data_IF_503768641722
#
_entry.id   IF_503768641722
#
_cell.length_a   1.000
_cell.length_b   1.000
_cell.length_c   1.000
_cell.angle_alpha   90.00
_cell.angle_beta   90.00
_cell.angle_gamma   90.00
#
_symmetry.space_group_name_H-M   'P 1'
#
loop_
_entity.id
_entity.type
_entity.pdbx_description
1 polymer ?
#
# COMPACT_ATOMS: atom_id res chain seq x y z
N UNK A 1 -17.12 21.02 -42.39
CA UNK A 1 -17.30 21.52 -41.31
C UNK A 1 -15.98 21.62 -40.41
N UNK A 2 -15.31 22.74 -39.82
CA UNK A 2 -14.28 22.00 -38.78
C UNK A 2 -14.36 21.64 -37.54
N UNK A 3 -13.74 20.21 -37.50
CA UNK A 3 -13.38 19.57 -36.33
C UNK A 3 -12.63 20.48 -35.61
N UNK A 4 -12.99 21.04 -33.87
CA UNK A 4 -12.65 21.97 -33.37
C UNK A 4 -12.08 20.51 -32.01
N UNK A 5 -10.67 20.37 -32.18
CA UNK A 5 -9.47 19.82 -30.95
C UNK A 5 -9.68 20.35 -29.67
N UNK A 6 -10.34 20.35 -28.99
CA UNK A 6 -10.02 20.67 -27.42
C UNK A 6 -9.39 19.72 -27.16
N UNK A 7 -7.72 20.66 -26.40
CA UNK A 7 -6.83 20.08 -25.54
C UNK A 7 -7.27 20.13 -24.32
N UNK A 8 -7.48 18.92 -23.75
CA UNK A 8 -7.72 19.10 -22.52
C UNK A 8 -6.25 19.49 -21.91
N UNK A 9 -5.80 20.75 -21.17
CA UNK A 9 -4.55 20.81 -20.80
C UNK A 9 -5.11 20.24 -19.22
N UNK A 10 -3.92 19.65 -19.13
CA UNK A 10 -3.40 18.62 -17.66
C UNK A 10 -3.35 20.48 -17.02
N UNK A 11 -4.09 20.62 -15.80
CA UNK A 11 -4.20 20.96 -14.79
C UNK A 11 -3.09 20.55 -14.28
N UNK A 12 -1.75 21.67 -13.93
CA UNK A 12 -0.63 21.18 -12.99
C UNK A 12 -1.01 20.57 -11.87
N UNK A 13 -0.66 19.73 -10.99
CA UNK A 13 -1.16 19.50 -9.59
C UNK A 13 0.17 20.53 -8.60
N UNK A 14 -0.73 21.58 -7.98
CA UNK A 14 -0.32 22.31 -7.42
C UNK A 14 -0.25 21.56 -5.98
N UNK A 15 0.50 21.59 -5.49
CA UNK A 15 0.95 21.18 -4.04
C UNK A 15 0.48 21.97 -3.51
N UNK A 16 -0.23 22.15 -2.13
CA UNK A 16 -1.30 23.00 -1.66
C UNK A 16 -0.03 22.55 -0.10
N UNK A 17 0.29 23.63 0.21
CA UNK A 17 1.31 23.51 1.87
C UNK A 17 0.48 23.82 2.73
N UNK A 18 -0.59 23.71 2.68
CA UNK A 18 -1.69 23.60 4.19
C UNK A 18 -1.76 22.03 3.99
N UNK A 19 -1.63 20.86 3.54
CA UNK A 19 -1.82 19.81 3.28
C UNK A 19 -1.43 19.31 4.59
N UNK A 20 -2.24 18.29 5.43
CA UNK A 20 -1.53 17.83 6.36
C UNK A 20 -2.00 16.33 6.75
N UNK A 21 -1.51 15.69 5.59
CA UNK A 21 -0.84 14.38 5.89
C UNK A 21 -0.58 14.12 4.06
N UNK A 22 0.74 13.13 4.17
CA UNK A 22 1.43 12.62 2.83
C UNK A 22 0.58 12.25 1.69
N UNK A 23 -0.71 12.05 2.30
CA UNK A 23 -1.48 11.86 0.75
C UNK A 23 -2.58 12.87 0.90
N UNK A 24 -2.41 14.08 0.99
CA UNK A 24 -3.49 14.31 1.16
C UNK A 24 -4.24 14.95 0.90
N UNK A 25 -5.71 15.59 1.15
CA UNK A 25 -7.07 15.78 1.24
C UNK A 25 -7.88 15.41 0.22
N UNK A 26 -7.64 15.22 -0.76
CA UNK A 26 -8.34 15.19 -1.87
C UNK A 26 -8.11 13.75 -2.88
N UNK A 27 -7.46 12.93 -1.87
CA UNK A 27 -7.66 11.48 -1.88
C UNK A 27 -9.39 10.84 -2.19
N UNK A 28 -9.13 9.86 -3.06
CA UNK A 28 -11.18 8.78 -2.63
C UNK A 28 -10.37 8.11 -2.25
N UNK A 29 -9.27 6.75 -2.42
CA UNK A 29 -9.27 5.73 -2.29
C UNK A 29 -7.82 5.48 -1.42
N UNK A 30 -7.72 5.23 -0.23
CA UNK A 30 -6.68 4.73 0.17
C UNK A 30 -6.42 3.42 0.26
N UNK A 31 -5.33 3.10 -0.38
CA UNK A 31 -5.04 1.21 -0.72
C UNK A 31 -3.69 1.21 0.48
N UNK A 32 -4.49 1.04 2.10
CA UNK A 32 -3.30 0.69 3.08
C UNK A 32 -2.98 -0.52 2.89
N UNK A 33 -3.62 -1.64 2.93
CA UNK A 33 -2.78 -3.26 3.09
C UNK A 33 -3.38 -3.62 1.69
N UNK A 34 -2.05 -4.23 0.98
CA UNK A 34 -1.39 -4.91 -0.45
C UNK A 34 -0.88 -5.75 -0.63
N UNK A 35 -0.88 -6.67 -1.58
CA UNK A 35 0.56 -7.76 -2.02
C UNK A 35 1.04 -6.73 -3.01
N UNK A 36 0.63 -5.94 -3.74
CA UNK A 36 1.43 -5.30 -4.67
C UNK A 36 0.60 -4.38 -5.07
N UNK A 37 1.57 -3.27 -5.47
CA UNK A 37 0.94 -1.56 -6.13
C UNK A 37 1.98 -1.21 -7.02
N UNK A 38 1.43 -0.39 -7.87
CA UNK A 38 1.94 0.24 -9.65
C UNK A 38 2.17 1.70 -9.19
N UNK A 39 2.82 2.77 -9.16
CA UNK A 39 2.53 4.37 -8.40
C UNK A 39 2.94 4.65 -10.56
N UNK A 40 1.84 5.88 -10.79
CA UNK A 40 1.52 6.79 -11.73
C UNK A 40 3.01 6.98 -12.88
N UNK A 41 3.26 6.54 -13.93
CA UNK A 41 4.47 6.96 -14.67
C UNK A 41 4.88 8.54 -14.59
N UNK A 42 6.03 8.73 -14.03
CA UNK A 42 6.32 10.57 -14.49
C UNK A 42 5.56 11.23 -13.20
N UNK A 43 4.69 10.67 -12.03
CA UNK A 43 4.05 11.20 -11.27
C UNK A 43 5.18 11.44 -9.77
N UNK A 44 4.89 12.81 -9.37
CA UNK A 44 5.85 12.44 -7.90
C UNK A 44 4.82 11.64 -7.14
N UNK A 45 6.19 11.27 -6.13
CA UNK A 45 6.20 10.28 -4.84
C UNK A 45 6.85 10.64 -4.00
N UNK A 46 6.65 10.70 -2.43
CA UNK A 46 6.87 10.67 -1.42
C UNK A 46 8.18 9.69 -0.81
N UNK A 47 9.18 10.17 -0.76
CA UNK A 47 10.06 8.51 0.19
C UNK A 47 10.75 9.17 0.99
N UNK A 48 10.50 8.16 2.28
CA UNK A 48 11.54 8.07 3.36
C UNK A 48 12.25 7.13 3.52
N UNK A 49 13.55 7.31 3.59
CA UNK A 49 14.97 6.30 3.81
C UNK A 49 15.28 6.01 5.00
N UNK A 50 14.37 6.26 6.58
CA UNK A 50 15.10 6.03 7.45
C UNK A 50 13.65 5.19 8.30
N UNK A 51 12.67 4.60 7.96
CA UNK A 51 11.54 3.63 7.95
C UNK A 51 11.67 2.62 8.57
N UNK A 52 12.05 2.59 10.12
CA UNK A 52 11.87 1.21 10.27
C UNK A 52 11.19 0.48 10.91
N UNK A 53 9.74 1.08 10.09
CA UNK A 53 8.39 0.22 10.25
C UNK A 53 8.24 -0.29 8.55
N UNK A 54 9.05 0.08 7.60
CA UNK A 54 8.88 -0.41 6.69
C UNK A 54 9.96 -1.58 6.67
N UNK A 55 8.98 -2.78 6.14
CA UNK A 55 9.39 -4.15 5.60
C UNK A 55 10.49 -4.59 4.92
N UNK A 56 11.65 -4.91 5.29
CA UNK A 56 12.76 -5.20 4.06
C UNK A 56 12.48 -5.78 3.25
N UNK A 57 12.76 -5.57 1.91
CA UNK A 57 12.65 -6.52 0.68
C UNK A 57 12.97 -7.77 0.32
N UNK A 58 13.79 -8.67 1.51
CA UNK A 58 14.14 -10.06 1.72
C UNK A 58 12.81 -10.37 2.67
N UNK A 59 11.95 -9.76 3.31
CA UNK A 59 11.16 -9.80 4.51
C UNK A 59 9.47 -9.83 3.70
N UNK A 60 9.58 -9.17 2.76
CA UNK A 60 8.27 -8.58 1.86
C UNK A 60 7.62 -10.03 1.57
N UNK A 61 6.28 -10.17 1.79
CA UNK A 61 5.65 -11.46 1.49
C UNK A 61 5.74 -11.29 0.03
N UNK A 62 4.90 -12.32 -0.57
CA UNK A 62 5.22 -12.90 -2.20
C UNK A 62 4.82 -11.35 -2.52
N UNK A 63 4.59 -10.36 -3.44
CA UNK A 63 3.74 -9.55 -3.84
C UNK A 63 3.38 -9.97 -5.20
N UNK A 64 2.39 -9.91 -5.78
CA UNK A 64 1.92 -10.18 -7.16
C UNK A 64 1.69 -8.84 -8.10
N UNK A 65 1.96 -7.81 -7.94
CA UNK A 65 2.09 -6.49 -8.59
C UNK A 65 3.29 -5.83 -8.10
N UNK A 66 4.28 -4.79 -9.22
CA UNK A 66 4.66 -3.86 -9.48
C UNK A 66 5.66 -4.21 -10.16
N UNK A 67 7.05 -3.57 -10.48
CA UNK A 67 7.72 -2.74 -8.95
C UNK A 67 7.24 -1.68 -8.92
N UNK A 68 6.25 -1.12 -7.24
CA UNK A 68 5.72 0.28 -7.34
C UNK A 68 6.44 1.65 -8.11
N UNK A 69 7.80 1.95 -8.02
CA UNK A 69 8.53 2.79 -8.78
C UNK A 69 9.54 2.14 -9.58
N UNK A 70 10.16 1.50 -9.19
CA UNK A 70 11.73 0.92 -9.73
C UNK A 70 12.28 -0.11 -8.82
N UNK A 71 12.43 -1.13 -9.18
CA UNK A 71 13.11 -2.57 -8.70
C UNK A 71 14.16 -1.53 -7.40
N UNK A 72 15.13 -1.04 -7.98
CA UNK A 72 16.43 -0.39 -7.16
C UNK A 72 15.91 0.36 -6.21
N UNK A 73 14.53 1.35 -6.56
CA UNK A 73 13.86 2.40 -5.16
C UNK A 73 13.84 1.19 -4.32
N UNK A 74 12.17 0.69 -5.22
CA UNK A 74 11.75 -0.32 -3.81
C UNK A 74 12.52 -1.51 -2.91
N UNK A 75 13.69 -1.60 -3.32
CA UNK A 75 14.60 -2.57 -2.47
C UNK A 75 15.50 -1.75 -1.62
N UNK A 76 15.30 -0.79 -1.33
CA UNK A 76 16.19 0.60 -0.76
C UNK A 76 15.88 0.42 1.15
N UNK A 77 16.59 -0.20 1.64
CA UNK A 77 16.58 -0.59 3.00
C UNK A 77 15.69 0.76 3.83
N UNK A 78 15.18 0.15 4.54
CA UNK A 78 14.24 1.43 5.21
C UNK A 78 13.35 2.00 4.46
N UNK A 79 12.97 1.88 3.67
CA UNK A 79 12.44 2.79 2.37
C UNK A 79 10.88 2.44 2.31
N UNK A 80 10.24 3.65 2.70
CA UNK A 80 8.51 3.54 2.32
C UNK A 80 8.57 5.06 1.43
N UNK A 81 7.96 4.42 0.22
CA UNK A 81 7.28 4.96 -0.75
C UNK A 81 5.63 5.68 -0.54
N UNK A 82 5.19 6.59 -0.62
CA UNK A 82 3.59 6.92 -0.81
C UNK A 82 3.26 7.72 -1.84
N UNK A 83 2.49 7.32 -3.08
CA UNK A 83 2.35 8.01 -4.27
C UNK A 83 0.94 7.70 -4.71
N UNK A 84 0.83 8.18 -5.92
CA UNK A 84 -0.59 8.09 -6.30
C UNK A 84 -0.61 6.76 -7.22
N UNK A 85 -0.98 5.79 -6.39
CA UNK A 85 -1.20 4.35 -7.62
C UNK A 85 -2.15 4.40 -8.71
N UNK A 86 -1.59 3.59 -9.60
CA UNK A 86 -2.62 3.26 -10.44
C UNK A 86 -3.40 1.93 -10.59
N UNK A 87 -2.61 1.30 -9.86
CA UNK A 87 -3.03 -0.19 -9.73
C UNK A 87 -2.36 -0.53 -8.13
N UNK A 88 -3.06 -1.56 -8.11
CA UNK A 88 -3.05 -1.98 -6.09
C UNK A 88 -4.15 -3.49 -6.47
N UNK A 89 -3.23 -4.83 -5.71
CA UNK A 89 -4.29 -5.86 -5.69
C UNK A 89 -4.16 -6.36 -4.18
N UNK A 90 -4.86 -7.34 -3.93
CA UNK A 90 -5.50 -7.86 -2.75
C UNK A 90 -5.38 -6.57 -1.82
N UNK A 91 -6.69 -6.83 -1.19
CA UNK A 91 -7.15 -5.50 -0.50
C UNK A 91 -7.13 -6.26 0.80
N UNK A 92 -6.47 -5.73 1.83
CA UNK A 92 -5.77 -6.36 3.10
C UNK A 92 -6.84 -5.27 4.23
N UNK A 93 -6.65 -3.99 3.37
CA UNK A 93 -6.83 -2.85 4.01
C UNK A 93 -7.30 -1.80 3.36
N UNK A 94 -8.28 -0.91 3.28
CA UNK A 94 -8.66 0.42 2.51
C UNK A 94 -9.10 1.28 3.41
N UNK A 95 -9.15 2.54 2.96
CA UNK A 95 -10.44 3.80 3.07
C UNK A 95 -10.88 4.29 2.15
N UNK A 96 -12.16 4.89 2.59
CA UNK A 96 -12.79 5.50 1.16
C UNK A 96 -13.32 6.56 1.67
N UNK A 97 -13.39 8.14 0.95
CA UNK A 97 -14.19 9.04 1.51
C UNK A 97 -15.53 8.62 1.64
N UNK A 98 -16.66 8.91 1.88
CA UNK A 98 -17.76 9.19 2.37
C UNK A 98 -18.39 9.26 0.92
N UNK A 99 -17.95 10.72 0.22
CA UNK A 99 -18.16 10.91 -1.41
C UNK A 99 -17.93 9.76 -2.16
N UNK A 100 -16.43 9.41 -2.41
CA UNK A 100 -16.41 8.23 -3.11
C UNK A 100 -16.91 7.14 -3.18
N UNK A 101 -17.18 6.80 -1.88
CA UNK A 101 -17.69 5.50 -1.65
C UNK A 101 -19.33 5.37 -2.08
N UNK A 102 -19.99 6.51 -2.10
CA UNK A 102 -21.64 6.53 -3.37
C UNK A 102 -21.39 6.85 -4.68
N UNK A 103 -19.40 6.86 -5.50
CA UNK A 103 -19.32 7.19 -6.16
C UNK A 103 -18.75 5.83 -6.84
N UNK A 104 -18.47 4.84 -6.18
CA UNK A 104 -17.93 3.61 -6.35
C UNK A 104 -19.51 2.91 -6.72
N UNK A 105 -20.42 3.07 -5.61
CA UNK A 105 -21.18 2.59 -5.82
C UNK A 105 -22.17 2.36 -7.12
N UNK A 106 -22.06 4.15 -7.53
CA UNK A 106 -22.35 4.40 -8.54
C UNK A 106 -22.05 3.86 -10.36
N UNK A 107 -20.61 3.85 -10.07
CA UNK A 107 -19.55 2.98 -10.79
C UNK A 107 -19.96 1.95 -11.14
N UNK A 108 -20.11 0.99 -10.77
CA UNK A 108 -20.61 -0.32 -10.19
C UNK A 108 -21.45 -0.88 -10.75
N UNK A 109 -22.40 0.18 -10.69
CA UNK A 109 -24.05 -0.30 -11.33
C UNK A 109 -24.01 0.13 -12.32
N UNK A 110 -23.01 1.17 -12.99
CA UNK A 110 -23.92 1.64 -14.07
C UNK A 110 -22.63 1.43 -15.64
N UNK A 111 -21.12 1.16 -15.29
CA UNK A 111 -20.18 0.79 -15.88
C UNK A 111 -20.41 -0.57 -16.45
N UNK A 112 -20.15 -0.77 -17.63
CA UNK A 112 -20.27 -1.82 -18.47
C UNK A 112 -19.07 -3.74 -17.87
N UNK A 113 -19.25 -4.68 -17.04
CA UNK A 113 -19.12 -5.35 -16.39
C UNK A 113 -17.57 -5.47 -17.33
N UNK A 114 -17.44 -5.81 -18.72
CA UNK A 114 -16.59 -5.66 -19.61
C UNK A 114 -15.49 -4.28 -19.38
N UNK A 115 -15.38 -3.41 -18.98
CA UNK A 115 -14.59 -2.77 -18.79
C UNK A 115 -14.14 -2.51 -17.48
N UNK A 116 -14.80 -2.78 -16.47
CA UNK A 116 -14.04 -2.68 -15.30
C UNK A 116 -13.11 -4.18 -14.92
N UNK A 117 -13.38 -5.17 -15.31
CA UNK A 117 -13.34 -6.38 -15.18
C UNK A 117 -12.55 -6.87 -16.56
N UNK A 118 -11.32 -7.24 -16.47
CA UNK A 118 -10.48 -7.63 -17.73
C UNK A 118 -10.96 -9.13 -18.08
N UNK A 119 -11.29 -9.25 -19.43
CA UNK A 119 -11.85 -10.42 -20.05
C UNK A 119 -11.02 -11.57 -19.75
N UNK A 120 -11.99 -12.90 -18.94
CA UNK A 120 -11.80 -14.00 -18.17
C UNK A 120 -11.38 -14.04 -17.17
N UNK A 121 -11.40 -12.75 -16.56
CA UNK A 121 -11.43 -12.94 -15.09
C UNK A 121 -12.43 -12.62 -14.35
N UNK A 122 -12.81 -13.30 -13.01
CA UNK A 122 -13.89 -13.05 -12.22
C UNK A 122 -14.32 -11.94 -11.29
N UNK A 123 -15.04 -11.74 -11.00
CA UNK A 123 -14.85 -9.97 -10.05
C UNK A 123 -14.64 -10.44 -8.97
N UNK A 124 -13.19 -9.72 -8.78
CA UNK A 124 -12.96 -9.64 -7.61
C UNK A 124 -12.44 -8.41 -7.49
N UNK A 125 -13.29 -7.77 -6.05
CA UNK A 125 -13.53 -6.78 -5.25
C UNK A 125 -12.25 -5.39 -5.98
N UNK A 126 -10.78 -6.12 -5.81
CA UNK A 126 -9.39 -5.64 -6.00
C UNK A 126 -9.49 -4.92 -7.26
N UNK A 127 -9.62 -6.33 -8.34
CA UNK A 127 -9.06 -5.94 -9.50
C UNK A 127 -10.26 -4.95 -9.74
N UNK A 128 -11.70 -4.66 -10.12
CA UNK A 128 -12.47 -3.89 -10.16
C UNK A 128 -12.19 -2.42 -9.68
N UNK A 129 -11.55 -2.61 -8.39
CA UNK A 129 -10.74 -1.20 -8.01
C UNK A 129 -9.99 -0.61 -8.23
N UNK A 130 -8.91 -1.42 -8.42
CA UNK A 130 -7.42 -1.61 -8.98
C UNK A 130 -7.61 -1.00 -10.80
N UNK A 131 -8.74 -1.04 -11.20
CA UNK A 131 -9.06 -0.53 -12.51
C UNK A 131 -9.33 0.77 -12.67
N UNK A 132 -10.36 1.18 -11.77
CA UNK A 132 -10.90 2.25 -11.57
C UNK A 132 -9.30 3.55 -10.82
N UNK A 133 -8.91 2.78 -10.45
CA UNK A 133 -7.58 3.73 -10.39
C UNK A 133 -7.09 3.91 -11.70
N UNK A 134 -6.60 3.04 -12.32
CA UNK A 134 -5.86 2.69 -13.57
C UNK A 134 -6.53 3.85 -14.67
N UNK A 135 -8.05 3.74 -14.91
CA UNK A 135 -8.79 4.52 -15.98
C UNK A 135 -8.65 5.91 -15.24
N UNK A 136 -8.22 6.48 -14.15
CA UNK A 136 -8.56 7.86 -13.31
C UNK A 136 -9.58 8.41 -13.17
N UNK A 137 -10.91 7.40 -12.63
CA UNK A 137 -12.00 7.56 -12.42
C UNK A 137 -12.05 8.19 -10.67
N UNK A 138 -10.95 7.31 -10.00
CA UNK A 138 -10.86 7.45 -8.66
C UNK A 138 -9.19 7.98 -8.62
N UNK A 139 -9.44 9.28 -7.55
CA UNK A 139 -7.88 9.36 -6.73
C UNK A 139 -7.19 8.29 -5.79
N UNK A 140 -6.60 7.65 -6.45
CA UNK A 140 -6.09 6.52 -5.76
C UNK A 140 -4.50 6.93 -5.20
N UNK A 141 -4.59 6.37 -3.56
CA UNK A 141 -3.13 6.39 -3.21
C UNK A 141 -2.63 5.27 -2.69
N UNK A 142 -1.63 4.92 -2.67
CA UNK A 142 -1.05 3.94 -1.77
C UNK A 142 0.18 3.56 -1.24
N UNK A 143 0.71 3.53 -0.43
CA UNK A 143 2.45 3.09 0.33
C UNK A 143 3.23 1.90 -0.29
N UNK A 144 4.36 1.33 -0.92
CA UNK A 144 5.05 0.98 -0.45
C UNK A 144 6.43 0.57 0.15
N UNK A 145 6.39 -0.27 1.20
CA UNK A 145 5.64 -1.62 1.09
C UNK A 145 4.08 -1.19 1.46
N UNK A 146 3.11 -2.14 2.05
CA UNK A 146 2.27 -1.55 2.69
C UNK A 146 2.17 -1.27 4.15
N UNK A 147 1.05 -0.54 4.49
CA UNK A 147 1.08 -0.12 5.93
C UNK A 147 0.29 -1.36 6.83
N UNK A 148 -0.26 -1.77 5.90
CA UNK A 148 -1.27 -3.14 6.68
C UNK A 148 -0.61 -4.11 6.57
N UNK A 149 -0.62 -5.11 7.33
CA UNK A 149 -0.44 -6.48 7.09
C UNK A 149 -1.48 -7.65 7.49
N UNK A 150 -0.95 -8.77 6.98
CA UNK A 150 -2.07 -10.03 7.70
C UNK A 150 -1.68 -10.31 8.75
N UNK A 151 -2.40 -10.94 9.80
CA UNK A 151 -2.24 -11.88 11.02
C UNK A 151 -2.98 -13.25 11.24
N UNK A 152 -2.34 -14.28 11.20
CA UNK A 152 -3.03 -15.43 11.43
C UNK A 152 -2.73 -15.85 12.81
N UNK A 153 -3.97 -16.56 13.75
CA UNK A 153 -3.69 -17.06 15.27
C UNK A 153 -3.05 -18.35 15.16
N UNK A 154 -2.18 -18.49 15.79
CA UNK A 154 -1.96 -20.27 16.23
C UNK A 154 -3.28 -21.08 15.68
N UNK A 155 -3.21 -22.26 15.06
CA UNK A 155 -4.30 -23.01 15.02
C UNK A 155 -3.07 -24.27 14.59
N UNK A 156 -4.01 -25.86 15.52
CA UNK A 156 -4.23 -27.03 15.56
C UNK A 156 -4.39 -27.64 14.04
N UNK A 157 -5.23 -27.14 13.40
CA UNK A 157 -5.76 -27.73 12.12
C UNK A 157 -6.44 -26.46 11.77
N UNK A 158 -5.59 -25.91 9.99
CA UNK A 158 -5.91 -24.66 9.40
C UNK A 158 -6.90 -24.36 9.29
N UNK A 159 -8.09 -25.61 9.06
CA UNK A 159 -9.48 -25.24 8.62
C UNK A 159 -10.29 -24.58 9.91
N UNK A 160 -9.55 -24.36 10.84
CA UNK A 160 -10.64 -23.88 12.25
C UNK A 160 -10.45 -22.79 12.48
N UNK A 161 -9.11 -21.68 11.15
CA UNK A 161 -8.98 -20.92 12.27
C UNK A 161 -9.02 -19.40 11.15
N UNK A 162 -8.49 -20.02 10.03
CA UNK A 162 -7.80 -19.86 8.58
C UNK A 162 -8.93 -19.79 7.49
N UNK A 163 -8.98 -18.78 6.75
CA UNK A 163 -9.59 -19.28 5.03
C UNK A 163 -9.10 -20.15 4.10
N UNK A 164 -10.52 -21.08 4.04
CA UNK A 164 -10.30 -21.74 3.34
C UNK A 164 -9.81 -21.42 1.70
N UNK A 165 -9.61 -20.60 1.21
CA UNK A 165 -9.62 -20.41 0.13
C UNK A 165 -8.76 -21.03 -0.50
N UNK A 166 -7.53 -20.82 0.71
CA UNK A 166 -5.92 -21.62 -0.22
C UNK A 166 -6.17 -22.93 0.21
N UNK A 167 -6.94 -23.58 1.01
CA UNK A 167 -6.97 -24.72 1.04
C UNK A 167 -7.83 -25.65 -0.19
N UNK A 168 -8.59 -24.54 -0.81
CA UNK A 168 -8.64 -25.26 -2.68
C UNK A 168 -7.35 -25.03 -3.72
N UNK A 169 -6.14 -24.31 -2.84
CA UNK A 169 -5.23 -24.74 -4.27
C UNK A 169 -4.16 -25.84 -4.03
N UNK A 170 -4.78 -26.87 -3.04
CA UNK A 170 -4.01 -28.09 -2.76
C UNK A 170 -4.56 -28.73 -3.98
N UNK A 171 -4.59 -28.67 -5.16
CA UNK A 171 -4.33 -29.48 -6.58
C UNK A 171 -3.28 -30.13 -6.89
N UNK A 172 -2.37 -29.48 -6.10
CA UNK A 172 -0.68 -30.45 -5.70
C UNK A 172 -0.41 -31.16 -4.96
N UNK A 173 -1.45 -31.65 -3.57
CA UNK A 173 -0.61 -32.13 -2.73
C UNK A 173 -0.18 -32.00 -1.37
N UNK A 174 0.45 -30.40 -1.59
CA UNK A 174 1.08 -30.17 -0.81
C UNK A 174 0.74 -29.79 0.78
N UNK A 175 0.69 -30.66 1.85
CA UNK A 175 0.03 -30.37 3.10
C UNK A 175 1.10 -29.22 3.98
N UNK A 176 0.09 -28.01 4.04
CA UNK A 176 0.53 -27.55 4.57
C UNK A 176 0.23 -27.52 6.17
N UNK A 177 1.80 -27.43 7.24
CA UNK A 177 1.92 -28.04 8.28
C UNK A 177 1.24 -27.24 9.05
N UNK A 178 0.83 -27.49 10.59
CA UNK A 178 -0.24 -27.03 11.50
C UNK A 178 0.95 -25.41 11.62
N UNK A 179 0.70 -24.35 12.25
CA UNK A 179 0.91 -23.06 12.36
C UNK A 179 1.22 -23.18 14.09
N UNK A 180 2.21 -23.67 14.81
CA UNK A 180 1.88 -23.50 16.40
C UNK A 180 2.30 -22.45 17.10
N UNK A 181 2.88 -21.50 16.31
CA UNK A 181 3.04 -20.00 16.69
C UNK A 181 2.24 -18.64 15.60
N UNK A 182 1.69 -17.67 16.61
CA UNK A 182 1.33 -16.58 15.34
C UNK A 182 1.96 -16.43 14.30
N UNK A 183 1.11 -16.16 13.38
CA UNK A 183 1.96 -15.40 11.92
C UNK A 183 1.49 -14.14 11.56
N UNK A 184 2.80 -13.03 11.33
CA UNK A 184 2.08 -11.79 11.19
C UNK A 184 2.91 -11.23 9.83
N UNK A 185 2.12 -11.08 8.75
CA UNK A 185 2.82 -10.73 7.28
C UNK A 185 2.48 -9.38 6.65
N UNK A 186 3.73 -8.90 6.48
CA UNK A 186 3.68 -7.60 5.50
C UNK A 186 4.04 -6.04 6.57
N UNK A 187 4.18 -6.34 7.40
CA UNK A 187 4.40 -5.12 8.79
C UNK A 187 5.65 -5.80 9.79
N UNK A 188 6.82 -5.16 9.91
CA UNK A 188 7.91 -5.48 11.29
C UNK A 188 7.05 -5.47 12.58
N UNK A 189 6.25 -4.32 12.86
CA UNK A 189 5.65 -4.57 14.21
C UNK A 189 4.47 -4.80 14.15
N UNK A 190 3.87 -6.37 14.24
CA UNK A 190 2.62 -6.46 14.16
C UNK A 190 1.93 -5.70 15.78
N UNK A 191 0.53 -5.28 15.62
CA UNK A 191 -0.19 -4.94 16.67
C UNK A 191 -0.55 -6.09 17.78
N UNK A 192 -1.14 -7.18 16.51
CA UNK A 192 -1.24 -8.23 17.17
C UNK A 192 -0.93 -9.01 17.85
N UNK A 193 0.50 -9.24 17.28
CA UNK A 193 1.60 -9.87 18.24
C UNK A 193 1.94 -9.15 19.50
N UNK A 194 1.94 -7.98 19.54
CA UNK A 194 2.50 -6.93 20.38
C UNK A 194 1.42 -6.74 21.41
N UNK A 195 -0.13 -7.02 21.47
CA UNK A 195 -1.48 -6.89 22.00
C UNK A 195 -1.23 -7.03 23.06
N UNK A 196 -0.25 -7.67 23.77
CA UNK A 196 -0.40 -8.00 25.41
C UNK A 196 0.88 -6.73 25.94
N UNK A 197 1.50 -6.28 25.63
CA UNK A 197 2.78 -5.58 25.58
C UNK A 197 2.09 -4.28 25.23
N UNK A 198 1.33 -3.94 24.46
CA UNK A 198 0.36 -2.65 24.19
C UNK A 198 -0.65 -2.37 25.03
N UNK A 199 -1.33 -3.64 25.76
CA UNK A 199 -2.12 -3.26 26.69
C UNK A 199 -1.54 -2.87 28.06
N UNK A 200 -0.28 -3.49 28.47
CA UNK A 200 0.84 -3.42 29.59
C UNK A 200 0.99 -1.82 29.76
N UNK A 201 1.34 -1.37 28.79
CA UNK A 201 1.63 -0.08 28.47
C UNK A 201 3.87 -0.77 29.12
N UNK A 202 4.37 0.48 28.60
CA UNK A 202 5.68 0.91 28.87
C UNK A 202 6.64 -0.14 28.26
N UNK A 203 6.20 -1.38 27.82
CA UNK A 203 7.49 -2.46 27.16
C UNK A 203 7.66 -2.01 25.61
N UNK A 204 8.96 -2.41 25.15
CA UNK A 204 8.93 -2.76 24.19
C UNK A 204 8.20 -3.12 22.50
N UNK A 205 7.76 -3.11 21.81
CA UNK A 205 7.64 -3.60 20.52
C UNK A 205 8.43 -4.92 20.11
N UNK A 206 8.12 -5.93 20.02
CA UNK A 206 9.04 -7.43 19.06
C UNK A 206 8.62 -6.99 17.93
N UNK A 207 9.69 -7.41 16.85
CA UNK A 207 9.44 -7.18 15.60
C UNK A 207 8.67 -8.67 15.17
N UNK A 208 8.03 -8.61 14.26
CA UNK A 208 7.49 -9.83 13.34
C UNK A 208 8.17 -10.85 12.70
N UNK A 209 9.41 -10.20 12.08
CA UNK A 209 10.27 -10.50 10.69
C UNK A 209 11.79 -10.10 11.28
N UNK A 210 12.76 -11.00 10.85
CA UNK A 210 13.65 -11.84 11.53
C UNK A 210 14.94 -10.53 11.20
N UNK A 211 16.34 -9.82 11.13
CA UNK A 211 17.20 -9.18 10.22
C UNK A 211 17.06 -8.05 10.53
N UNK A 212 15.93 -7.37 10.71
CA UNK A 212 15.99 -5.67 11.21
C UNK A 212 16.79 -5.34 11.42
N UNK A 213 16.88 -4.06 11.63
CA UNK A 213 17.62 -3.13 12.34
C UNK A 213 17.39 -2.66 13.68
N UNK A 214 16.07 -2.56 14.45
CA UNK A 214 15.59 -2.89 15.46
C UNK A 214 14.81 -3.67 15.78
N UNK A 215 14.89 -4.78 16.64
CA UNK A 215 14.15 -5.90 16.84
C UNK A 215 13.35 -5.94 17.93
N UNK A 216 13.78 -4.81 19.11
CA UNK A 216 12.78 -4.27 19.77
C UNK A 216 12.25 -2.76 19.62
N UNK A 217 11.47 -1.95 19.49
CA UNK A 217 11.51 -0.80 19.29
C UNK A 217 10.34 -0.24 20.52
N UNK A 218 11.09 0.74 21.38
CA UNK A 218 10.64 1.62 22.23
C UNK A 218 9.30 2.89 21.58
N UNK A 219 8.45 2.58 21.39
CA UNK A 219 7.39 3.29 20.83
C UNK A 219 7.20 4.89 21.38
N UNK A 220 7.63 5.05 22.95
CA UNK A 220 8.16 6.21 23.59
C UNK A 220 9.18 7.24 22.60
N UNK A 221 10.14 6.81 22.39
CA UNK A 221 11.31 7.18 20.82
C UNK A 221 10.97 7.31 19.84
N UNK A 222 9.41 7.08 19.23
CA UNK A 222 9.38 7.12 17.99
C UNK A 222 9.46 8.13 17.37
N UNK A 223 10.11 8.86 16.73
CA UNK A 223 10.12 10.20 16.18
C UNK A 223 9.26 10.22 14.60
N UNK A 224 7.58 10.58 15.23
CA UNK A 224 6.61 10.81 14.18
C UNK A 224 7.43 11.93 12.89
N UNK A 225 7.94 12.50 13.47
CA UNK A 225 7.82 13.95 12.82
C UNK A 225 8.88 14.36 11.28
N UNK A 226 10.03 12.98 11.18
CA UNK A 226 10.95 13.10 10.22
C UNK A 226 9.92 12.89 8.66
N UNK A 227 9.68 13.81 8.03
CA UNK A 227 9.26 13.49 7.12
C UNK A 227 9.87 13.47 5.59
N UNK A 228 9.24 12.55 4.96
CA UNK A 228 10.07 12.12 3.36
C UNK A 228 10.23 13.22 2.61
N UNK A 229 11.20 12.81 1.32
CA UNK A 229 11.16 13.69 0.55
C UNK A 229 10.63 13.78 -1.06
N UNK A 230 10.04 14.34 -1.58
CA UNK A 230 9.53 14.27 -2.73
C UNK A 230 10.11 13.82 -3.99
N UNK A 231 10.02 13.27 -4.85
CA UNK A 231 10.60 12.67 -5.85
C UNK A 231 9.89 12.65 -6.86
N UNK A 232 10.71 12.49 -8.38
CA UNK A 232 9.76 12.06 -9.63
C UNK A 232 10.79 11.41 -10.22
N UNK A 233 10.53 10.11 -10.48
CA UNK A 233 11.40 9.08 -11.73
C UNK A 233 10.93 9.22 -12.93
N UNK A 234 11.98 9.01 -13.49
CA UNK A 234 12.37 9.22 -15.38
C UNK A 234 12.35 7.94 -15.54
N UNK A 235 11.45 7.23 -16.20
CA UNK A 235 11.10 5.82 -17.06
C UNK A 235 12.31 5.55 -18.16
N UNK A 236 12.82 6.85 -18.63
CA UNK A 236 13.35 6.66 -20.04
C UNK A 236 14.66 6.93 -19.59
N UNK A 237 15.18 7.57 -18.66
CA UNK A 237 16.58 8.21 -17.91
C UNK A 237 16.84 7.30 -16.92
N UNK A 238 15.82 6.16 -16.39
CA UNK A 238 15.95 5.28 -14.92
C UNK A 238 16.66 6.07 -13.78
N UNK A 239 16.30 8.01 -13.75
CA UNK A 239 17.06 8.78 -13.18
C UNK A 239 15.62 9.36 -12.39
N UNK A 240 16.23 9.56 -11.02
CA UNK A 240 14.96 9.76 -9.80
C UNK A 240 15.38 11.51 -9.98
N UNK A 241 14.60 12.24 -9.30
CA UNK A 241 14.83 13.67 -8.80
C UNK A 241 14.29 14.27 -7.95
N UNK A 242 14.87 14.56 -7.04
CA UNK A 242 14.26 15.39 -6.17
C UNK A 242 13.38 16.72 -6.33
N UNK A 243 12.07 16.75 -6.22
CA UNK A 243 11.58 18.14 -6.08
C UNK A 243 11.40 18.97 -5.01
N UNK A 244 12.08 19.93 -5.61
CA UNK A 244 12.43 20.92 -4.20
C UNK A 244 11.59 21.92 -4.43
N UNK A 245 10.61 21.88 -4.12
CA UNK A 245 9.26 22.55 -3.20
C UNK A 245 9.38 22.36 -2.14
N UNK A 246 9.25 23.21 -1.03
CA UNK A 246 9.37 23.47 0.59
C UNK A 246 8.12 22.54 1.05
N UNK A 247 9.12 21.19 0.90
CA UNK A 247 8.13 19.89 1.56
C UNK A 247 8.64 19.88 3.03
N UNK A 248 8.16 21.02 4.04
CA UNK A 248 8.08 20.93 5.49
C UNK A 248 7.17 20.53 5.60
N UNK A 249 6.83 19.53 6.26
CA UNK A 249 5.77 18.88 6.71
C UNK A 249 4.61 17.88 5.72
N UNK A 250 4.83 16.67 5.73
CA UNK A 250 3.74 15.94 6.76
C UNK A 250 3.91 14.67 7.71
N UNK A 251 4.47 15.04 8.70
CA UNK A 251 4.18 13.94 9.52
C UNK A 251 2.78 13.08 9.86
N UNK A 252 2.41 12.48 9.43
CA UNK A 252 1.70 11.48 10.12
C UNK A 252 1.04 10.01 9.79
N UNK A 253 1.25 9.47 11.19
CA UNK A 253 0.20 7.75 11.95
C UNK A 253 0.97 7.18 10.70
N UNK A 254 1.90 5.41 11.68
CA UNK A 254 1.42 4.37 11.87
C UNK A 254 2.00 3.77 12.97
#
# INVERSE_FOLDING_TARGET
>A
MKSTNRRVKSKGFVLDATLSSPYGNEWDILWLGHCGTRCGRGTPYYRRSDDLTAIPASSLPQYWAGPAIHETIDKAPNTRLVCRTRYAIYTNAYAVTYESAKRILAALMVLPPDEIIPPGVDSIFDVSFGRFCEMGIFKCFSSFPSLMGTWKPPALDMRSRHSDIQTQQHILGEVSEPFPEPISRGVVYSTMINIATLLEGGKPVKSAVDDVSQPELDLNYTRPDLGGKMFVFDDATAVEKEVSFWARLVGLFV
#
